data_IF_864894552401
#
_entry.id   IF_864894552401
#
_cell.length_a   1.000
_cell.length_b   1.000
_cell.length_c   1.000
_cell.angle_alpha   90.00
_cell.angle_beta   90.00
_cell.angle_gamma   90.00
#
_symmetry.space_group_name_H-M   'P 1'
#
loop_
_entity.id
_entity.type
_entity.pdbx_description
1 polymer ?
#
# COMPACT_ATOMS: atom_id res chain seq x y z
N UNK A 1 -18.44 13.48 -31.82
CA UNK A 1 -18.84 12.94 -33.52
C UNK A 1 -20.32 12.11 -33.43
N UNK A 2 -21.48 12.44 -33.88
CA UNK A 2 -22.43 11.76 -33.89
C UNK A 2 -22.48 10.60 -35.03
N UNK A 3 -22.19 9.81 -34.21
CA UNK A 3 -22.03 8.79 -35.64
C UNK A 3 -23.72 7.90 -36.19
N UNK A 4 -23.52 8.03 -36.95
CA UNK A 4 -24.90 7.61 -37.70
C UNK A 4 -25.80 6.37 -36.78
N UNK A 5 -26.85 6.44 -36.94
CA UNK A 5 -27.83 5.69 -35.66
C UNK A 5 -29.10 5.15 -37.45
N UNK A 6 -28.66 3.91 -37.24
CA UNK A 6 -29.85 3.36 -37.85
C UNK A 6 -30.85 2.51 -37.24
N UNK A 7 -31.86 2.30 -37.96
CA UNK A 7 -33.09 1.79 -36.95
C UNK A 7 -32.58 0.05 -36.22
N UNK A 8 -31.70 -0.64 -36.59
CA UNK A 8 -31.31 -2.18 -36.21
C UNK A 8 -30.38 -1.51 -34.33
N UNK A 9 -29.77 -0.13 -34.97
CA UNK A 9 -29.00 0.28 -33.43
C UNK A 9 -30.08 0.82 -32.45
N UNK A 10 -31.40 1.49 -33.19
CA UNK A 10 -32.25 1.30 -31.88
C UNK A 10 -33.16 1.05 -31.88
N UNK A 11 -33.09 -0.94 -31.68
CA UNK A 11 -33.58 -1.57 -31.60
C UNK A 11 -32.82 -2.26 -30.59
N UNK A 12 -31.59 -2.04 -31.01
CA UNK A 12 -30.32 -2.54 -30.07
C UNK A 12 -30.39 -1.86 -28.81
N UNK A 13 -30.36 -0.46 -28.97
CA UNK A 13 -30.05 0.20 -27.64
C UNK A 13 -31.33 0.52 -26.75
N UNK A 14 -32.60 -0.28 -27.09
CA UNK A 14 -33.66 -0.37 -26.47
C UNK A 14 -33.71 -1.60 -25.92
N UNK A 15 -32.79 -2.44 -25.93
CA UNK A 15 -33.42 -3.64 -25.41
C UNK A 15 -32.06 -4.67 -24.95
N UNK A 16 -30.90 -3.53 -24.86
CA UNK A 16 -29.73 -4.08 -24.36
C UNK A 16 -29.59 -4.82 -22.60
N UNK A 17 -29.13 -5.69 -22.63
CA UNK A 17 -29.04 -7.05 -21.42
C UNK A 17 -28.12 -6.67 -20.56
N UNK A 18 -28.05 -6.32 -19.90
CA UNK A 18 -27.09 -6.09 -18.73
C UNK A 18 -25.89 -7.07 -18.50
N UNK A 19 -24.66 -7.49 -18.92
CA UNK A 19 -23.97 -8.70 -18.62
C UNK A 19 -23.74 -9.44 -16.95
N UNK A 20 -24.04 -8.09 -15.89
CA UNK A 20 -24.10 -8.69 -14.45
C UNK A 20 -25.38 -9.03 -14.34
N UNK A 21 -26.31 -8.23 -14.21
CA UNK A 21 -27.94 -8.55 -13.60
C UNK A 21 -28.74 -8.84 -14.12
N UNK A 22 -28.31 -9.30 -15.67
CA UNK A 22 -28.92 -9.93 -17.00
C UNK A 22 -30.52 -9.16 -16.95
N UNK A 23 -30.64 -7.79 -16.41
CA UNK A 23 -31.72 -7.03 -16.59
C UNK A 23 -31.82 -6.56 -17.93
N UNK A 24 -32.73 -5.95 -18.87
CA UNK A 24 -33.34 -5.33 -20.11
C UNK A 24 -33.17 -3.91 -19.79
N UNK A 25 -32.17 -3.17 -20.33
CA UNK A 25 -32.12 -1.46 -19.69
C UNK A 25 -31.89 -0.75 -21.34
N UNK A 26 -32.72 0.45 -21.08
CA UNK A 26 -32.03 1.29 -22.43
C UNK A 26 -30.88 1.81 -22.10
N UNK A 27 -29.93 2.00 -23.26
CA UNK A 27 -28.57 2.18 -23.31
C UNK A 27 -28.24 3.80 -24.18
N UNK A 28 -27.35 3.81 -24.14
CA UNK A 28 -26.75 4.78 -24.72
C UNK A 28 -26.07 4.40 -25.75
N UNK A 29 -26.08 5.66 -27.21
CA UNK A 29 -26.02 5.10 -28.32
C UNK A 29 -24.25 4.57 -28.67
N UNK A 30 -23.18 4.78 -27.76
CA UNK A 30 -21.99 4.04 -27.44
C UNK A 30 -22.11 3.17 -27.27
N UNK A 31 -23.25 2.75 -26.21
CA UNK A 31 -23.26 1.24 -26.12
C UNK A 31 -23.65 0.40 -26.75
N UNK A 32 -24.43 0.57 -27.23
CA UNK A 32 -25.33 0.34 -28.49
C UNK A 32 -24.49 -0.32 -29.63
N UNK A 33 -23.91 0.73 -30.01
CA UNK A 33 -22.34 0.43 -31.19
C UNK A 33 -21.82 -0.89 -30.49
N UNK A 34 -21.11 -0.78 -29.26
CA UNK A 34 -20.44 -1.28 -28.64
C UNK A 34 -20.67 -2.55 -28.72
N UNK A 35 -22.13 -3.09 -28.36
CA UNK A 35 -22.61 -4.53 -28.52
C UNK A 35 -22.64 -4.86 -30.08
N UNK A 36 -22.84 -4.25 -31.09
CA UNK A 36 -22.93 -4.32 -32.36
C UNK A 36 -21.52 -4.37 -33.07
N UNK A 37 -20.90 -3.92 -32.61
CA UNK A 37 -19.77 -3.87 -33.84
C UNK A 37 -17.97 -4.50 -33.20
N UNK A 38 -18.38 -4.22 -31.75
CA UNK A 38 -17.16 -4.29 -30.50
C UNK A 38 -17.57 -5.67 -30.13
N UNK A 39 -18.58 -6.12 -29.90
CA UNK A 39 -19.20 -7.63 -29.08
C UNK A 39 -18.75 -7.27 -27.71
N UNK A 40 -18.65 -5.79 -27.63
CA UNK A 40 -18.53 -5.45 -25.78
C UNK A 40 -19.46 -6.05 -25.16
N UNK A 41 -19.12 -6.17 -23.53
CA UNK A 41 -19.89 -6.36 -22.72
C UNK A 41 -20.61 -4.82 -22.19
N UNK A 42 -21.71 -4.93 -22.01
CA UNK A 42 -22.18 -3.39 -21.60
C UNK A 42 -23.04 -3.59 -19.93
N UNK A 43 -23.37 -2.42 -19.51
CA UNK A 43 -23.94 -2.58 -17.82
C UNK A 43 -24.34 -1.40 -17.68
N UNK A 44 -25.91 -2.12 -17.08
CA UNK A 44 -27.06 -0.84 -16.65
C UNK A 44 -26.72 0.04 -16.24
N UNK A 45 -25.65 -0.13 -15.15
CA UNK A 45 -25.02 1.05 -14.33
C UNK A 45 -23.40 1.08 -13.56
N UNK A 46 -23.17 2.29 -13.05
CA UNK A 46 -21.50 2.10 -12.72
C UNK A 46 -21.13 1.11 -11.87
N UNK A 47 -22.25 0.99 -11.07
CA UNK A 47 -22.52 -0.37 -10.14
C UNK A 47 -22.01 -1.50 -10.52
N UNK A 48 -23.35 -2.27 -11.49
CA UNK A 48 -23.41 -3.00 -12.04
C UNK A 48 -21.70 -3.49 -12.81
N UNK A 49 -21.02 -2.60 -13.33
CA UNK A 49 -19.91 -2.58 -14.16
C UNK A 49 -18.76 -2.88 -13.33
N UNK A 50 -19.04 -1.99 -11.88
CA UNK A 50 -17.80 -2.27 -10.65
C UNK A 50 -17.96 -3.64 -10.36
N UNK A 51 -19.33 -3.85 -9.94
CA UNK A 51 -19.76 -5.18 -9.60
C UNK A 51 -18.69 -6.47 -10.71
N UNK A 52 -19.64 -6.42 -11.81
CA UNK A 52 -19.16 -7.21 -12.71
C UNK A 52 -17.64 -7.17 -12.92
N UNK A 53 -16.65 -6.05 -12.94
CA UNK A 53 -15.45 -6.22 -12.86
C UNK A 53 -14.89 -6.86 -11.22
N UNK A 54 -15.41 -6.49 -10.44
CA UNK A 54 -14.83 -7.21 -9.04
C UNK A 54 -14.88 -9.02 -9.60
N UNK A 55 -16.14 -9.01 -10.07
CA UNK A 55 -16.38 -10.47 -10.20
C UNK A 55 -15.66 -11.49 -10.66
N UNK A 56 -15.35 -10.62 -11.97
CA UNK A 56 -14.48 -11.19 -13.24
C UNK A 56 -12.84 -10.91 -13.05
N UNK A 57 -12.50 -10.74 -11.96
CA UNK A 57 -11.05 -10.65 -11.18
C UNK A 57 -10.40 -11.53 -10.17
N UNK A 58 -11.53 -12.30 -10.16
CA UNK A 58 -11.49 -13.26 -8.53
C UNK A 58 -11.22 -14.65 -9.39
N UNK A 59 -9.53 -14.92 -9.02
CA UNK A 59 -9.09 -16.29 -9.48
C UNK A 59 -9.78 -17.52 -8.22
N UNK A 60 -10.20 -18.86 -8.83
CA UNK A 60 -10.34 -20.07 -7.48
C UNK A 60 -9.31 -20.19 -6.55
N UNK A 61 -9.19 -19.68 -5.38
CA UNK A 61 -8.31 -20.38 -3.99
C UNK A 61 -8.20 -21.73 -4.24
N UNK A 62 -7.48 -22.45 -3.47
CA UNK A 62 -7.50 -23.57 -2.72
C UNK A 62 -7.88 -22.88 -1.55
N UNK A 63 -8.61 -23.99 -0.93
CA UNK A 63 -9.55 -23.40 0.45
C UNK A 63 -8.16 -24.77 1.09
N UNK A 64 -7.45 -23.61 2.06
CA UNK A 64 -6.93 -24.02 3.44
C UNK A 64 -7.05 -24.00 4.41
N UNK A 65 -7.09 -25.70 5.17
CA UNK A 65 -7.64 -25.46 6.90
C UNK A 65 -7.08 -24.39 7.51
N UNK A 66 -7.64 -24.33 8.46
CA UNK A 66 -7.93 -23.74 9.92
C UNK A 66 -7.11 -22.85 10.59
N UNK A 67 -6.57 -21.72 10.43
CA UNK A 67 -5.59 -20.82 10.97
C UNK A 67 -4.95 -21.31 11.72
N UNK A 68 -3.91 -21.87 12.57
CA UNK A 68 -3.10 -22.00 13.38
C UNK A 68 -3.23 -21.26 14.71
N UNK A 69 -3.47 -19.40 14.70
CA UNK A 69 -3.59 -18.68 15.73
C UNK A 69 -5.17 -18.39 16.04
N UNK A 70 -5.80 -18.23 14.85
CA UNK A 70 -7.36 -17.75 15.01
C UNK A 70 -8.69 -19.11 15.06
N UNK A 71 -8.12 -20.14 14.55
CA UNK A 71 -9.04 -21.37 14.20
C UNK A 71 -9.91 -21.08 12.81
N UNK A 72 -9.84 -19.92 11.96
CA UNK A 72 -10.85 -19.37 10.60
C UNK A 72 -9.74 -20.15 9.45
N UNK A 73 -10.79 -20.84 9.30
CA UNK A 73 -10.64 -21.35 7.41
C UNK A 73 -10.38 -20.20 6.31
N UNK A 74 -9.03 -20.51 5.57
CA UNK A 74 -8.59 -19.38 4.53
C UNK A 74 -8.20 -19.81 3.49
N UNK A 75 -8.33 -18.99 2.33
CA UNK A 75 -8.17 -19.56 0.88
C UNK A 75 -6.59 -18.88 0.44
N UNK A 76 -5.87 -19.27 0.13
CA UNK A 76 -4.25 -19.20 -0.33
C UNK A 76 -3.90 -19.75 -1.55
N UNK A 77 -3.78 -19.96 -2.56
CA UNK A 77 -2.88 -20.37 -3.86
C UNK A 77 -2.15 -21.27 -3.35
N UNK A 78 -0.86 -20.76 -2.83
CA UNK A 78 -0.38 -21.75 -2.06
C UNK A 78 0.04 -21.97 -0.60
N UNK A 79 0.36 -23.36 -0.31
CA UNK A 79 -0.22 -23.96 0.88
C UNK A 79 0.91 -22.62 1.82
N UNK A 80 -0.16 -22.27 3.15
CA UNK A 80 -0.14 -21.29 3.95
C UNK A 80 -0.48 -21.34 5.46
N UNK A 81 0.10 -21.15 6.34
CA UNK A 81 -0.05 -21.38 7.63
C UNK A 81 -1.10 -20.18 8.41
N UNK A 82 -1.12 -19.54 7.92
CA UNK A 82 -1.56 -17.96 8.93
C UNK A 82 -3.05 -17.40 7.77
N UNK A 83 -3.87 -17.09 7.91
CA UNK A 83 -4.72 -16.54 7.30
C UNK A 83 -4.46 -14.32 7.47
N UNK A 84 -3.25 -13.94 8.07
CA UNK A 84 -3.38 -12.58 8.08
C UNK A 84 -1.94 -12.36 8.84
N UNK A 85 -1.05 -11.37 8.72
CA UNK A 85 0.17 -10.61 9.71
C UNK A 85 -0.15 -10.62 10.69
N UNK A 86 -0.96 -9.96 10.91
CA UNK A 86 -1.69 -10.17 12.63
C UNK A 86 -1.77 -11.72 13.25
N UNK A 87 -1.87 -12.74 12.50
CA UNK A 87 -2.38 -14.21 12.95
C UNK A 87 -0.72 -14.52 13.79
N UNK A 88 0.26 -14.35 12.38
CA UNK A 88 1.55 -14.73 12.46
C UNK A 88 1.88 -14.16 13.00
N UNK A 89 2.24 -12.83 13.46
CA UNK A 89 2.57 -11.93 14.55
C UNK A 89 2.38 -12.21 15.98
N UNK A 90 1.04 -12.71 16.23
CA UNK A 90 1.03 -13.60 17.18
C UNK A 90 1.06 -15.03 17.68
N UNK A 91 1.64 -15.67 16.98
CA UNK A 91 1.90 -16.99 16.94
C UNK A 91 2.95 -17.04 17.59
N UNK A 92 3.28 -18.23 18.54
CA UNK A 92 4.39 -18.80 19.00
C UNK A 92 6.10 -18.97 17.97
N UNK A 93 5.59 -19.26 16.95
CA UNK A 93 6.94 -19.08 16.21
C UNK A 93 7.28 -17.96 15.93
N UNK A 94 6.60 -16.80 15.95
CA UNK A 94 7.09 -15.43 15.84
C UNK A 94 7.72 -15.18 16.69
N UNK A 95 6.97 -14.84 18.01
CA UNK A 95 7.33 -14.44 19.48
C UNK A 95 8.58 -14.84 19.33
N UNK A 96 9.49 -16.29 19.47
CA UNK A 96 10.30 -16.89 19.48
C UNK A 96 11.52 -16.40 18.46
N UNK A 97 11.04 -16.25 17.20
CA UNK A 97 12.40 -15.69 16.08
C UNK A 97 12.68 -14.64 16.77
N UNK A 98 11.49 -13.75 17.15
CA UNK A 98 11.51 -12.28 17.40
C UNK A 98 12.46 -12.18 18.69
N UNK A 99 12.14 -13.06 19.74
CA UNK A 99 13.16 -12.61 20.68
C UNK A 99 15.07 -13.36 20.61
N UNK A 100 15.38 -14.35 19.92
CA UNK A 100 16.61 -14.96 19.08
C UNK A 100 16.89 -13.40 18.45
N UNK A 101 16.07 -12.75 17.42
CA UNK A 101 17.19 -11.63 16.81
C UNK A 101 17.05 -10.70 17.34
N UNK A 102 16.44 -10.47 18.94
CA UNK A 102 16.77 -9.41 20.20
C UNK A 102 17.92 -9.49 20.48
N UNK A 103 17.71 -10.78 20.98
CA UNK A 103 19.14 -11.32 21.91
C UNK A 103 20.38 -10.71 21.38
N UNK A 104 20.75 -11.18 20.19
CA UNK A 104 21.26 -10.02 19.06
C UNK A 104 21.75 -8.69 18.99
N UNK A 105 20.55 -7.92 19.25
CA UNK A 105 20.71 -6.24 19.68
C UNK A 105 21.02 -5.99 20.84
N UNK A 106 20.69 -6.63 21.73
CA UNK A 106 21.37 -6.30 23.20
C UNK A 106 22.53 -5.43 23.47
N UNK A 107 23.19 -6.52 22.70
CA UNK A 107 24.78 -5.87 22.81
C UNK A 107 25.24 -4.62 22.10
N UNK A 108 24.27 -3.93 21.07
CA UNK A 108 25.10 -2.38 20.34
C UNK A 108 24.79 -1.62 21.15
N UNK A 109 25.51 -1.30 22.07
CA UNK A 109 25.22 0.13 22.37
C UNK A 109 24.48 1.45 21.65
N UNK A 110 23.52 1.77 21.98
CA UNK A 110 23.17 3.05 21.53
C UNK A 110 23.71 3.77 22.31
N UNK A 111 24.67 4.61 20.80
CA UNK A 111 25.44 5.87 20.93
C UNK A 111 24.38 7.01 21.23
N UNK A 112 23.77 7.40 22.38
CA UNK A 112 23.14 8.49 22.86
C UNK A 112 23.80 9.80 22.25
N UNK A 113 23.53 10.36 21.17
CA UNK A 113 23.70 11.30 20.77
C UNK A 113 22.92 12.50 21.43
N UNK A 114 23.01 12.95 22.59
CA UNK A 114 22.93 14.07 23.41
C UNK A 114 24.40 14.64 23.84
N UNK A 115 24.66 15.35 22.31
CA UNK A 115 25.58 16.69 22.66
C UNK A 115 24.97 17.64 21.72
N UNK A 116 24.41 18.97 22.50
CA UNK A 116 24.22 19.98 21.37
C UNK A 116 25.24 20.24 20.92
N UNK A 117 25.96 20.55 19.73
CA UNK A 117 26.66 21.16 19.25
C UNK A 117 25.99 22.06 18.17
N UNK A 118 26.16 23.44 18.52
CA UNK A 118 26.37 24.68 17.44
C UNK A 118 27.77 24.18 17.28
N UNK A 119 28.27 24.86 15.94
CA UNK A 119 29.34 24.48 15.81
C UNK A 119 30.45 23.16 15.34
N UNK A 120 31.25 22.84 13.96
CA UNK A 120 31.89 21.96 13.80
C UNK A 120 32.06 20.45 13.97
N UNK A 121 30.96 19.84 13.31
CA UNK A 121 30.94 18.42 13.49
C UNK A 121 32.24 17.49 12.35
N UNK A 122 33.19 16.70 13.32
CA UNK A 122 34.06 16.11 12.56
C UNK A 122 32.96 15.48 11.52
N UNK A 123 33.54 14.62 10.68
CA UNK A 123 32.65 13.49 9.78
C UNK A 123 32.46 12.51 10.28
N UNK A 124 31.61 11.83 10.23
CA UNK A 124 31.09 10.19 11.25
C UNK A 124 32.12 9.17 10.28
N UNK A 125 32.42 8.30 11.19
CA UNK A 125 33.41 7.19 10.64
C UNK A 125 32.46 6.71 9.19
N UNK A 126 32.91 6.44 8.41
CA UNK A 126 32.15 5.62 7.09
C UNK A 126 32.03 4.05 7.76
N UNK A 127 31.50 3.85 8.40
CA UNK A 127 30.66 2.53 9.13
C UNK A 127 30.32 1.31 7.92
N UNK A 128 31.01 0.67 7.88
CA UNK A 128 29.93 -0.37 6.43
C UNK A 128 28.97 -0.83 7.36
N UNK A 129 27.57 -0.68 6.68
CA UNK A 129 26.68 -1.62 7.05
C UNK A 129 26.36 -3.00 6.62
N UNK A 130 26.35 -4.50 6.52
CA UNK A 130 25.89 -5.40 5.91
C UNK A 130 24.36 -5.36 5.87
N UNK A 131 24.23 -6.01 4.28
CA UNK A 131 23.04 -6.23 4.15
C UNK A 131 22.44 -7.21 5.07
N UNK A 132 20.88 -7.31 5.84
CA UNK A 132 20.29 -8.34 6.17
C UNK A 132 19.76 -9.55 5.12
N UNK A 133 19.75 -9.25 3.89
CA UNK A 133 19.35 -10.77 3.07
C UNK A 133 20.55 -11.00 2.29
N UNK A 134 21.77 -10.47 1.46
CA UNK A 134 22.81 -11.11 0.85
C UNK A 134 24.01 -10.68 1.55
N UNK A 135 23.95 -10.03 3.02
CA UNK A 135 25.45 -9.99 3.51
C UNK A 135 26.43 -9.05 2.91
N UNK A 136 26.17 -7.84 1.26
CA UNK A 136 26.79 -7.77 0.74
C UNK A 136 27.05 -6.44 1.96
N UNK A 137 28.18 -5.42 2.01
CA UNK A 137 28.64 -4.37 2.90
C UNK A 137 28.12 -3.48 1.66
N UNK A 138 27.61 -2.35 2.69
CA UNK A 138 27.25 -0.72 2.47
C UNK A 138 27.64 0.38 3.23
N UNK A 139 27.97 1.39 2.39
CA UNK A 139 28.72 2.96 3.47
C UNK A 139 27.29 3.13 4.04
N UNK A 140 27.87 3.70 5.50
CA UNK A 140 26.69 4.20 6.27
C UNK A 140 26.55 5.32 5.73
N UNK A 141 25.84 5.98 4.82
CA UNK A 141 25.13 6.91 4.68
C UNK A 141 24.24 7.59 5.37
N UNK A 142 24.10 8.44 5.87
CA UNK A 142 22.93 8.87 7.34
C UNK A 142 21.38 8.62 6.71
N UNK A 143 21.31 8.00 5.65
CA UNK A 143 19.99 7.42 5.78
C UNK A 143 19.79 5.98 5.01
N UNK A 144 21.08 5.44 5.63
CA UNK A 144 21.76 3.73 4.91
C UNK A 144 20.14 2.94 5.68
N UNK A 145 19.46 2.14 4.67
CA UNK A 145 18.49 1.17 4.86
C UNK A 145 19.25 -0.13 5.40
N UNK A 146 19.08 -0.89 6.17
CA UNK A 146 19.72 -2.23 6.46
C UNK A 146 19.55 -3.41 5.39
N UNK A 147 19.52 -2.95 4.04
CA UNK A 147 19.18 -3.46 2.55
C UNK A 147 20.07 -2.61 1.65
N UNK A 148 20.94 -3.61 1.06
CA UNK A 148 21.62 -2.63 -0.16
C UNK A 148 20.45 -2.37 -1.38
N UNK A 149 19.23 -2.93 -1.24
CA UNK A 149 18.55 -2.75 -2.39
C UNK A 149 16.73 -3.07 -1.94
N UNK A 150 15.59 -2.22 -2.56
CA UNK A 150 14.94 -2.51 -2.10
C UNK A 150 14.03 -4.00 -3.04
N UNK A 151 14.84 -4.44 -3.68
CA UNK A 151 15.00 -5.87 -3.81
C UNK A 151 14.87 -7.31 -2.85
N UNK A 152 16.11 -6.73 -2.33
CA UNK A 152 17.32 -7.47 -1.36
C UNK A 152 15.65 -7.40 0.11
N UNK A 153 15.18 -5.89 0.48
CA UNK A 153 14.19 -5.78 1.24
C UNK A 153 12.95 -6.32 1.25
N UNK A 154 12.70 -6.60 -0.40
CA UNK A 154 11.17 -7.46 -0.69
C UNK A 154 11.22 -8.93 -0.03
N UNK A 155 12.92 -9.48 -0.67
CA UNK A 155 13.42 -10.75 -0.55
C UNK A 155 12.96 -11.00 0.81
N UNK A 156 13.78 -10.57 1.72
CA UNK A 156 14.24 -10.38 3.21
C UNK A 156 12.32 -10.74 3.79
N UNK A 157 11.71 -9.85 3.21
CA UNK A 157 10.38 -9.44 3.85
C UNK A 157 9.28 -10.78 3.39
N UNK A 158 9.69 -11.31 1.94
CA UNK A 158 8.94 -12.51 1.95
C UNK A 158 9.16 -13.51 2.50
N UNK A 159 10.66 -13.80 2.93
CA UNK A 159 11.00 -14.91 2.95
C UNK A 159 10.35 -15.10 4.34
N UNK A 160 10.28 -14.02 5.64
CA UNK A 160 10.00 -13.88 6.89
C UNK A 160 8.61 -13.75 6.71
N UNK A 161 7.64 -13.09 6.20
CA UNK A 161 5.99 -13.02 6.67
C UNK A 161 5.43 -13.79 5.27
N UNK A 162 5.40 -13.18 4.44
CA UNK A 162 4.93 -13.68 3.20
C UNK A 162 4.52 -15.13 3.22
N UNK A 163 5.93 -15.98 3.17
CA UNK A 163 5.82 -17.42 3.11
C UNK A 163 4.83 -17.84 4.03
N UNK A 164 4.04 -17.29 5.06
CA UNK A 164 3.52 -18.25 6.43
C UNK A 164 2.24 -17.73 6.06
N UNK A 165 1.73 -16.28 5.58
CA UNK A 165 0.76 -15.70 5.44
C UNK A 165 -0.18 -16.55 4.22
N UNK A 166 -1.35 -16.07 4.22
CA UNK A 166 -2.55 -16.22 3.02
C UNK A 166 -2.31 -15.58 1.95
N UNK A 167 -2.15 -16.00 0.21
CA UNK A 167 -2.04 -15.17 -0.14
C UNK A 167 -2.82 -15.37 -1.52
N UNK A 168 -4.32 -15.33 -1.36
CA UNK A 168 -5.53 -14.86 -1.91
C UNK A 168 -4.89 -13.65 -2.95
N UNK A 169 -4.91 -14.73 -4.28
CA UNK A 169 -4.56 -14.12 -5.65
C UNK A 169 -5.93 -13.33 -6.38
N UNK A 170 -6.56 -12.53 -5.42
CA UNK A 170 -7.95 -11.90 -5.98
C UNK A 170 -7.52 -10.68 -5.71
N UNK A 171 -7.88 -9.80 -6.98
CA UNK A 171 -7.29 -8.02 -6.65
C UNK A 171 -8.10 -7.44 -5.58
N UNK A 172 -9.04 -7.82 -5.05
CA UNK A 172 -9.41 -6.96 -4.06
C UNK A 172 -8.73 -7.53 -2.41
N UNK A 173 -7.95 -8.92 -2.39
CA UNK A 173 -7.67 -9.59 -1.46
C UNK A 173 -6.10 -9.56 -0.94
N UNK A 174 -5.09 -9.20 -2.22
CA UNK A 174 -3.84 -9.49 -2.60
C UNK A 174 -2.90 -9.47 -1.41
N UNK A 175 -2.79 -10.05 -0.58
CA UNK A 175 -1.83 -9.67 0.70
C UNK A 175 -0.59 -11.01 0.15
N UNK A 176 0.71 -10.46 1.11
CA UNK A 176 1.99 -10.91 0.88
C UNK A 176 2.48 -10.27 -0.60
N UNK A 177 2.68 -9.05 -0.71
CA UNK A 177 2.91 -7.98 -1.65
C UNK A 177 4.57 -8.63 -2.08
N UNK A 178 5.42 -8.90 -1.38
CA UNK A 178 6.77 -8.76 -0.88
C UNK A 178 6.77 -10.06 -1.87
N UNK A 179 6.68 -11.14 -1.16
CA UNK A 179 6.28 -12.00 -2.20
C UNK A 179 5.49 -12.59 -3.83
N UNK A 180 4.87 -11.68 -3.97
CA UNK A 180 4.37 -11.47 -5.27
C UNK A 180 5.27 -10.93 -6.58
N UNK A 181 5.84 -9.47 -5.48
CA UNK A 181 6.65 -9.04 -6.71
C UNK A 181 8.27 -9.72 -6.70
N UNK A 182 8.67 -10.68 -5.87
CA UNK A 182 9.96 -11.55 -5.66
C UNK A 182 10.46 -12.29 -6.69
N UNK A 183 9.07 -12.28 -7.62
CA UNK A 183 8.56 -14.15 -8.61
C UNK A 183 9.57 -13.63 -9.98
N UNK A 184 10.20 -14.09 -10.55
CA UNK A 184 10.75 -14.28 -11.57
C UNK A 184 10.33 -13.87 -12.73
N UNK A 185 8.86 -14.35 -12.71
CA UNK A 185 7.58 -13.75 -13.69
C UNK A 185 6.61 -13.63 -13.23
N UNK A 186 5.43 -12.75 -13.46
CA UNK A 186 4.17 -12.40 -12.62
C UNK A 186 3.20 -13.08 -13.53
N UNK A 187 2.06 -13.83 -12.83
CA UNK A 187 0.82 -14.05 -14.01
C UNK A 187 -0.19 -12.76 -13.38
N UNK A 188 -0.75 -12.69 -15.06
CA UNK A 188 -2.36 -12.12 -14.70
C UNK A 188 -3.41 -12.17 -13.85
N UNK A 189 -3.24 -11.16 -12.46
CA UNK A 189 -4.14 -11.37 -11.67
C UNK A 189 -5.50 -10.83 -12.39
N UNK A 190 -6.14 -11.11 -14.14
CA UNK A 190 -7.25 -11.20 -14.15
C UNK A 190 -7.61 -12.54 -14.70
N UNK A 191 -9.22 -13.09 -14.44
CA UNK A 191 -9.35 -13.81 -14.21
C UNK A 191 -9.79 -14.15 -15.81
N UNK A 192 -8.98 -15.42 -16.41
CA UNK A 192 -9.28 -16.41 -17.93
C UNK A 192 -7.91 -15.57 -18.21
N UNK A 193 -7.50 -14.79 -17.95
CA UNK A 193 -5.89 -14.47 -18.81
C UNK A 193 -4.90 -15.16 -18.13
N UNK A 194 -4.41 -16.13 -18.88
CA UNK A 194 -3.03 -16.65 -18.83
C UNK A 194 -1.71 -16.45 -18.82
N UNK A 195 -1.91 -15.44 -19.36
CA UNK A 195 -0.30 -14.61 -19.47
C UNK A 195 0.22 -14.53 -18.36
N UNK A 196 1.67 -14.69 -18.65
CA UNK A 196 2.70 -14.60 -17.53
C UNK A 196 3.84 -14.16 -18.10
N UNK A 197 4.59 -13.35 -17.24
CA UNK A 197 5.81 -12.46 -17.70
C UNK A 197 6.08 -11.22 -16.59
N UNK A 198 7.53 -10.43 -17.17
CA UNK A 198 7.74 -9.74 -16.40
C UNK A 198 7.44 -8.32 -16.08
N UNK A 199 6.79 -8.04 -16.81
CA UNK A 199 6.15 -6.73 -16.97
C UNK A 199 4.26 -6.35 -16.63
N UNK A 200 3.68 -6.67 -15.92
CA UNK A 200 1.85 -7.20 -15.63
C UNK A 200 1.78 -5.83 -15.55
N UNK A 201 1.86 -4.70 -15.69
CA UNK A 201 1.35 -3.30 -15.56
C UNK A 201 1.05 -2.87 -17.02
N UNK A 202 2.41 -3.60 -18.05
CA UNK A 202 2.44 -3.34 -19.66
C UNK A 202 1.24 -4.06 -19.61
N UNK A 203 1.50 -5.37 -19.46
CA UNK A 203 0.62 -6.68 -19.75
C UNK A 203 -0.93 -6.38 -20.36
N UNK A 204 -1.25 -5.63 -19.06
CA UNK A 204 -2.67 -5.11 -18.64
C UNK A 204 -3.03 -3.70 -18.95
N UNK A 205 -2.61 -2.76 -19.61
CA UNK A 205 -2.79 -2.00 -20.09
C UNK A 205 -3.11 -2.75 -21.39
N UNK A 206 -2.21 -3.09 -22.96
CA UNK A 206 -2.17 -3.41 -24.22
C UNK A 206 -3.09 -4.77 -24.05
N UNK A 207 -3.55 -5.75 -22.99
CA UNK A 207 -3.90 -6.92 -23.23
C UNK A 207 -5.84 -6.26 -22.88
N UNK A 208 -6.10 -5.74 -21.77
CA UNK A 208 -7.05 -5.86 -21.02
C UNK A 208 -7.62 -4.32 -21.00
N UNK A 209 -7.25 -3.35 -21.77
CA UNK A 209 -7.08 -1.60 -21.51
C UNK A 209 -7.27 -0.76 -20.27
N UNK A 210 -7.19 -1.86 -19.45
CA UNK A 210 -7.37 -0.89 -17.64
C UNK A 210 -5.73 -0.34 -17.58
N UNK A 211 -5.74 0.55 -17.26
CA UNK A 211 -4.99 1.42 -16.84
C UNK A 211 -4.18 1.11 -15.60
N UNK A 212 -2.76 1.18 -15.23
CA UNK A 212 -1.94 0.64 -14.40
C UNK A 212 -2.31 1.23 -13.15
N UNK A 213 -3.03 2.53 -12.87
CA UNK A 213 -3.24 3.26 -11.43
C UNK A 213 -4.42 2.50 -10.95
N UNK A 214 -6.21 1.75 -11.81
CA UNK A 214 -7.05 1.63 -11.58
C UNK A 214 -6.40 0.16 -10.89
N UNK A 215 -5.51 -1.06 -12.01
CA UNK A 215 -5.19 -2.09 -11.36
C UNK A 215 -4.69 -1.95 -10.24
N UNK A 216 -3.56 -0.37 -10.06
CA UNK A 216 -3.18 -0.43 -8.46
C UNK A 216 -3.84 -0.66 -7.33
N UNK A 217 -4.70 0.38 -7.71
CA UNK A 217 -5.68 1.12 -6.76
C UNK A 217 -6.87 -0.19 -6.49
N UNK A 218 -7.68 -1.10 -7.29
CA UNK A 218 -8.10 -2.37 -7.58
C UNK A 218 -7.05 -3.32 -6.41
N UNK A 219 -6.40 -4.10 -6.54
CA UNK A 219 -5.22 -4.68 -5.92
C UNK A 219 -4.58 -4.16 -4.80
N UNK A 220 -4.81 -2.88 -4.31
CA UNK A 220 -3.93 -2.58 -3.32
C UNK A 220 -2.45 -1.82 -3.25
N UNK A 221 -1.84 -2.32 -4.62
CA UNK A 221 -0.51 -1.61 -4.70
C UNK A 221 -0.38 0.03 -3.99
N UNK A 222 0.51 0.16 -4.20
CA UNK A 222 0.96 1.76 -4.30
C UNK A 222 1.22 2.15 -5.67
N UNK A 223 0.76 3.34 -5.75
CA UNK A 223 0.73 3.92 -7.19
C UNK A 223 1.86 5.01 -7.64
N UNK A 224 3.24 4.95 -6.57
CA UNK A 224 4.46 4.98 -6.99
C UNK A 224 5.05 3.64 -7.21
N UNK A 225 4.29 2.57 -6.79
CA UNK A 225 5.41 1.02 -7.08
C UNK A 225 5.26 0.74 -8.63
N UNK A 226 6.55 0.13 -9.72
CA UNK A 226 5.69 -0.48 -10.55
C UNK A 226 5.21 -2.31 -10.34
N UNK A 227 4.66 -2.36 -10.87
CA UNK A 227 3.81 -4.24 -10.72
C UNK A 227 5.14 -5.21 -11.93
N UNK A 228 6.49 -5.06 -11.46
CA UNK A 228 6.92 -5.93 -12.26
C UNK A 228 7.94 -6.49 -11.26
N UNK A 229 7.90 -7.54 -12.47
CA UNK A 229 9.23 -9.10 -11.35
C UNK A 229 10.40 -8.51 -11.39
N UNK A 230 11.04 -9.41 -10.37
CA UNK A 230 12.31 -8.86 -9.52
C UNK A 230 13.03 -9.13 -10.65
N UNK A 231 13.55 -9.83 -11.83
CA UNK A 231 14.93 -9.42 -12.71
C UNK A 231 14.44 -8.30 -13.51
N UNK A 232 13.12 -8.05 -13.97
CA UNK A 232 12.90 -6.61 -14.52
C UNK A 232 12.67 -5.48 -13.79
N UNK A 233 12.78 -5.40 -12.33
CA UNK A 233 12.80 -4.70 -11.25
C UNK A 233 14.89 -4.64 -10.98
N UNK A 234 15.86 -5.30 -11.26
CA UNK A 234 16.78 -5.59 -11.33
C UNK A 234 17.52 -4.54 -12.31
N UNK A 235 16.80 -5.23 -13.76
CA UNK A 235 17.42 -4.11 -14.74
C UNK A 235 17.31 -3.07 -14.80
N UNK A 236 15.72 -2.37 -14.78
CA UNK A 236 15.30 -1.29 -14.42
C UNK A 236 16.60 -0.46 -13.51
N UNK A 237 16.96 -1.10 -12.37
CA UNK A 237 17.48 -0.23 -11.48
C UNK A 237 18.98 0.10 -12.25
N UNK A 238 19.72 -0.73 -12.31
CA UNK A 238 20.89 -1.01 -13.04
C UNK A 238 21.15 0.13 -14.42
N UNK A 239 20.43 -0.02 -14.85
CA UNK A 239 20.05 0.74 -16.12
C UNK A 239 20.67 2.18 -16.26
N UNK A 240 21.33 2.80 -16.95
CA UNK A 240 21.66 4.30 -16.55
C UNK A 240 20.95 5.13 -16.59
N UNK A 241 21.44 6.36 -16.45
CA UNK A 241 20.00 7.15 -16.54
C UNK A 241 20.42 8.03 -17.72
N UNK A 242 19.08 8.08 -18.77
CA UNK A 242 19.60 8.73 -19.69
C UNK A 242 18.06 9.78 -19.84
N UNK A 243 18.46 11.36 -20.59
CA UNK A 243 17.64 12.06 -21.44
C UNK A 243 17.48 13.02 -19.69
N UNK A 244 16.36 13.04 -19.30
CA UNK A 244 15.80 14.04 -18.42
C UNK A 244 15.75 13.76 -17.13
N UNK A 245 16.18 12.48 -16.96
CA UNK A 245 16.25 11.71 -15.62
C UNK A 245 17.77 11.65 -15.53
N UNK A 246 18.49 11.80 -16.30
CA UNK A 246 20.48 12.51 -15.83
C UNK A 246 20.29 14.02 -15.65
N UNK A 247 19.73 15.23 -16.16
CA UNK A 247 19.43 16.18 -16.39
C UNK A 247 18.50 16.56 -16.21
N UNK A 248 17.61 16.74 -14.87
CA UNK A 248 16.10 16.99 -14.54
C UNK A 248 16.49 18.60 -13.92
N UNK A 249 15.50 19.39 -15.26
CA UNK A 249 15.54 20.43 -15.33
C UNK A 249 14.65 20.99 -13.53
N UNK A 250 15.78 21.47 -13.30
CA UNK A 250 15.14 22.14 -11.56
C UNK A 250 14.01 22.77 -11.37
N UNK A 251 14.19 23.62 -12.44
CA UNK A 251 12.89 24.82 -11.91
C UNK A 251 11.65 23.84 -12.34
N UNK A 252 11.53 23.09 -13.73
CA UNK A 252 9.94 21.99 -13.92
C UNK A 252 10.01 21.00 -12.76
N UNK A 253 11.07 20.36 -12.29
CA UNK A 253 11.30 19.72 -11.16
C UNK A 253 10.43 19.79 -10.10
N UNK A 254 10.53 21.31 -9.60
CA UNK A 254 10.18 22.33 -8.55
C UNK A 254 8.89 22.33 -8.61
N UNK A 255 8.46 23.22 -9.76
CA UNK A 255 6.90 23.15 -9.93
C UNK A 255 5.82 21.90 -9.90
N UNK A 256 7.02 20.87 -10.64
CA UNK A 256 6.01 19.26 -10.28
C UNK A 256 5.91 19.00 -9.18
N UNK A 257 6.57 18.87 -8.06
CA UNK A 257 7.12 19.04 -6.50
C UNK A 257 5.92 20.10 -5.94
N UNK A 258 5.60 20.97 -6.24
CA UNK A 258 4.62 21.62 -5.80
C UNK A 258 3.26 21.32 -5.83
N UNK A 259 3.42 21.56 -7.25
CA UNK A 259 1.73 20.92 -7.77
C UNK A 259 1.51 19.59 -7.23
N UNK A 260 2.63 18.06 -6.41
CA UNK A 260 2.21 17.15 -6.26
C UNK A 260 1.79 17.30 -4.77
N UNK A 261 2.85 18.35 -3.63
CA UNK A 261 2.27 18.88 -2.48
C UNK A 261 1.48 19.54 -1.98
N UNK A 262 0.42 20.37 -3.55
CA UNK A 262 -1.22 20.70 -2.99
C UNK A 262 -1.80 20.05 -3.04
N UNK A 263 -1.78 18.41 -3.36
CA UNK A 263 -2.65 17.58 -4.17
C UNK A 263 -3.08 17.16 -2.58
N UNK A 264 -3.91 16.75 -1.57
CA UNK A 264 -4.45 16.06 -0.64
C UNK A 264 -4.00 15.14 -1.04
N UNK A 265 -2.90 14.08 -0.33
CA UNK A 265 -2.73 12.85 -0.22
C UNK A 265 -4.09 12.16 0.46
N UNK A 266 -5.05 11.52 -0.35
CA UNK A 266 -6.09 10.88 0.40
C UNK A 266 -5.85 8.92 0.09
N UNK A 267 -4.79 8.62 -0.40
CA UNK A 267 -4.39 7.19 -1.02
C UNK A 267 -3.41 6.78 0.39
N UNK A 268 -4.07 5.69 0.58
CA UNK A 268 -2.72 4.73 0.99
C UNK A 268 -3.08 3.61 0.93
N UNK A 269 -2.03 3.15 0.10
CA UNK A 269 -2.13 1.77 -0.51
C UNK A 269 -2.33 0.25 0.64
N UNK A 270 -2.75 -0.44 0.24
CA UNK A 270 -3.13 -1.96 1.38
C UNK A 270 -1.17 -2.08 1.01
N UNK A 271 -0.44 -2.33 0.03
CA UNK A 271 0.84 -2.77 0.16
C UNK A 271 1.41 -1.92 1.05
N UNK A 272 1.49 -0.59 1.45
CA UNK A 272 1.90 0.63 2.21
C UNK A 272 1.53 -0.06 3.55
N UNK A 273 0.48 -0.20 3.76
CA UNK A 273 0.16 -0.79 5.29
C UNK A 273 0.78 -2.32 5.84
N UNK A 274 0.60 -2.77 4.93
CA UNK A 274 1.25 -4.08 4.95
C UNK A 274 3.05 -4.37 5.50
N UNK A 275 3.62 -3.00 4.57
CA UNK A 275 4.68 -3.12 4.77
C UNK A 275 5.25 -2.32 6.19
N UNK A 276 4.17 -1.14 6.90
CA UNK A 276 4.31 -0.97 8.09
C UNK A 276 4.03 -1.67 9.05
N UNK A 277 3.22 -2.60 8.60
CA UNK A 277 3.03 -3.66 9.75
C UNK A 277 3.99 -4.14 9.66
N UNK A 278 4.79 -4.97 8.69
CA UNK A 278 5.89 -6.25 9.19
C UNK A 278 7.14 -5.35 9.05
N UNK A 279 7.40 -4.52 9.24
CA UNK A 279 8.37 -3.19 9.87
C UNK A 279 8.41 -2.93 11.29
N UNK A 280 7.24 -2.57 11.63
CA UNK A 280 6.59 -2.51 12.87
C UNK A 280 7.05 -4.15 13.83
N UNK A 281 6.38 -4.90 13.34
CA UNK A 281 6.81 -6.35 14.10
C UNK A 281 8.08 -6.92 14.50
N UNK A 282 9.32 -6.24 13.44
CA UNK A 282 10.12 -6.71 13.71
C UNK A 282 10.97 -5.68 14.79
N UNK A 283 10.53 -4.80 15.01
CA UNK A 283 10.86 -3.25 16.17
C UNK A 283 10.57 -3.89 17.04
N UNK A 284 11.71 -3.61 18.00
CA UNK A 284 11.73 -3.84 19.33
C UNK A 284 10.81 -2.64 19.89
N UNK A 285 10.43 -2.77 21.25
CA UNK A 285 9.65 -2.58 22.28
C UNK A 285 9.91 -0.78 22.46
N UNK A 286 9.14 -0.01 22.19
CA UNK A 286 9.45 1.55 22.57
C UNK A 286 9.92 1.94 23.78
N UNK A 287 10.14 3.53 23.91
CA UNK A 287 10.63 3.52 25.57
C UNK A 287 9.99 3.45 26.34
N UNK A 288 9.77 3.46 27.84
CA UNK A 288 8.86 3.70 28.30
C UNK A 288 8.59 5.30 28.66
N UNK A 289 7.38 5.77 28.75
CA UNK A 289 7.03 7.30 28.57
C UNK A 289 5.50 7.46 29.63
N UNK A 290 5.59 8.55 30.25
CA UNK A 290 4.99 9.24 31.15
C UNK A 290 3.68 9.66 30.12
N UNK A 291 2.14 9.13 30.64
CA UNK A 291 1.08 10.20 29.79
C UNK A 291 0.97 11.19 30.36
N UNK A 292 0.75 12.53 29.29
CA UNK A 292 0.52 13.60 29.77
C UNK A 292 -0.96 13.71 30.26
N UNK A 293 -1.84 13.23 30.55
CA UNK A 293 -3.19 13.34 30.68
C UNK A 293 -3.80 12.33 32.28
N UNK A 294 -3.27 11.19 32.00
CA UNK A 294 -3.16 9.96 33.46
C UNK A 294 -1.75 9.87 34.37
N UNK A 295 -0.85 10.96 33.62
CA UNK A 295 0.51 10.61 34.67
C UNK A 295 1.45 8.88 34.88
N UNK A 296 0.37 8.18 34.49
CA UNK A 296 1.39 6.62 34.57
C UNK A 296 2.01 6.14 33.46
N UNK A 297 3.35 5.45 33.60
CA UNK A 297 4.31 5.41 33.14
C UNK A 297 3.65 4.35 32.05
N UNK A 298 3.64 3.98 30.84
CA UNK A 298 3.51 3.42 29.59
C UNK A 298 4.80 3.45 28.48
N UNK A 299 4.67 1.62 27.95
CA UNK A 299 5.59 1.18 27.17
C UNK A 299 5.31 2.13 25.59
N UNK A 300 5.55 2.72 25.06
CA UNK A 300 5.40 3.31 23.41
C UNK A 300 5.35 1.98 22.86
N UNK A 301 4.47 1.80 21.53
CA UNK A 301 4.68 0.69 20.96
C UNK A 301 5.88 0.59 19.72
N UNK A 302 5.95 2.18 19.46
CA UNK A 302 7.16 2.03 18.60
C UNK A 302 8.55 2.61 19.47
N UNK A 303 9.63 2.35 18.60
CA UNK A 303 10.78 3.12 18.84
C UNK A 303 10.93 4.46 18.72
N UNK A 304 9.87 4.73 17.60
CA UNK A 304 10.20 6.06 17.19
C UNK A 304 8.69 6.90 16.86
N UNK A 305 8.52 8.27 16.95
CA UNK A 305 7.23 9.04 17.31
C UNK A 305 8.08 9.33 18.92
N UNK A 306 6.50 10.39 19.17
CA UNK A 306 6.59 10.67 20.39
C UNK A 306 4.97 10.73 20.92
N UNK A 307 4.30 9.18 21.65
CA UNK A 307 3.69 8.92 21.91
C UNK A 307 3.34 10.11 22.91
N UNK A 308 2.39 10.97 23.35
CA UNK A 308 2.10 11.67 24.70
C UNK A 308 1.15 11.27 25.54
N UNK A 309 -0.16 9.59 24.90
CA UNK A 309 -0.94 9.19 25.58
C UNK A 309 -1.01 7.91 25.72
N UNK A 310 -0.95 7.28 26.83
CA UNK A 310 -1.04 5.77 26.82
C UNK A 310 -2.45 5.25 25.74
N UNK A 311 -3.46 5.85 25.58
CA UNK A 311 -4.25 5.43 25.37
C UNK A 311 -5.15 6.85 24.89
N UNK A 312 -6.23 6.29 23.30
CA UNK A 312 -7.12 7.13 22.78
C UNK A 312 -8.08 7.96 23.84
N UNK A 313 -8.29 7.31 24.89
CA UNK A 313 -9.29 8.09 25.47
C UNK A 313 -8.66 9.27 26.88
N UNK A 314 -7.34 8.98 27.27
CA UNK A 314 -6.77 9.66 27.95
C UNK A 314 -6.03 11.01 26.49
N UNK A 315 -5.96 10.47 25.28
CA UNK A 315 -5.93 11.99 24.71
C UNK A 315 -6.97 12.54 24.47
N UNK A 316 -8.28 11.80 23.94
CA UNK A 316 -9.41 12.96 24.16
C UNK A 316 -9.93 13.82 25.18
N UNK A 317 -9.98 13.21 26.21
CA UNK A 317 -10.13 13.55 27.65
C UNK A 317 -8.98 14.96 27.85
N UNK A 318 -7.62 15.06 27.38
CA UNK A 318 -6.45 16.27 27.47
C UNK A 318 -7.01 17.34 26.55
N UNK A 319 -7.26 16.86 25.28
CA UNK A 319 -7.73 17.63 24.37
C UNK A 319 -8.64 18.36 25.16
N UNK A 320 -10.23 17.72 25.56
CA UNK A 320 -11.37 17.88 25.80
C UNK A 320 -10.94 19.12 26.95
N UNK A 321 -10.45 18.62 28.08
CA UNK A 321 -9.97 19.43 28.71
C UNK A 321 -9.29 20.81 28.44
N UNK A 322 -8.68 20.64 27.72
CA UNK A 322 -8.24 22.33 26.54
C UNK A 322 -9.20 22.70 25.99
N UNK A 323 -10.16 22.12 25.40
CA UNK A 323 -10.74 23.23 24.62
C UNK A 323 -11.84 23.68 25.84
N UNK A 324 -12.21 23.04 26.86
CA UNK A 324 -12.92 23.62 28.09
C UNK A 324 -12.61 24.59 28.57
N UNK A 325 -11.34 25.19 28.72
CA UNK A 325 -10.12 26.37 28.77
C UNK A 325 -10.21 27.21 27.56
N UNK A 326 -10.08 26.72 26.81
CA UNK A 326 -10.24 28.13 25.65
C UNK A 326 -11.62 29.10 25.74
N UNK A 327 -12.09 30.43 25.35
CA UNK A 327 -12.89 30.83 25.37
C UNK A 327 -13.29 30.74 23.68
N UNK A 328 -14.48 30.15 23.99
CA UNK A 328 -14.92 29.64 22.26
C UNK A 328 -15.77 30.55 21.71
N UNK A 329 -14.58 30.88 20.74
CA UNK A 329 -15.16 31.97 19.76
C UNK A 329 -16.47 32.08 19.54
N UNK A 330 -17.30 33.09 19.96
CA UNK A 330 -18.90 32.77 19.43
C UNK A 330 -18.89 33.50 18.07
N UNK A 331 -19.27 32.75 17.12
CA UNK A 331 -19.83 33.80 15.89
C UNK A 331 -21.29 34.59 16.15
N UNK A 332 -21.25 35.24 15.98
CA UNK A 332 -22.49 36.37 16.23
C UNK A 332 -22.92 36.74 15.13
N UNK A 333 -23.79 36.62 14.35
CA UNK A 333 -24.52 37.16 13.31
C UNK A 333 -24.79 39.09 13.46
N UNK A 334 -24.35 39.63 12.75
CA UNK A 334 -24.66 40.81 12.83
C UNK A 334 -26.19 41.24 11.86
N UNK A 335 -26.46 42.56 12.64
CA UNK A 335 -27.85 43.22 11.74
C UNK A 335 -27.53 43.37 10.37
N UNK A 336 -26.08 43.88 9.69
CA UNK A 336 -25.80 43.46 8.38
C UNK A 336 -25.87 42.39 7.61
N UNK A 337 -26.00 41.26 8.05
CA UNK A 337 -26.28 40.04 7.78
C UNK A 337 -24.43 39.16 7.92
N UNK A 338 -23.48 40.22 7.97
CA UNK A 338 -22.15 39.41 8.49
C UNK A 338 -21.94 38.99 9.54
N UNK A 339 -20.85 37.88 9.63
CA UNK A 339 -20.29 37.39 10.90
C UNK A 339 -19.45 38.11 11.53
N UNK A 340 -19.26 38.38 13.07
CA UNK A 340 -18.34 38.44 13.38
C UNK A 340 -17.83 37.11 14.61
N UNK A 341 -16.35 37.14 15.03
CA UNK A 341 -16.10 36.60 15.84
C UNK A 341 -15.79 37.24 17.45
N UNK A 342 -16.85 37.23 18.48
CA UNK A 342 -16.73 37.93 19.13
C UNK A 342 -15.81 36.43 20.40
#
# INVERSE_FOLDING_TARGET
>A
MAGYMNAELEAIRLNLICTHCQVSFQGTDSQARKVKYEKAKVYCSSICRSTATSIRLTKPQLTQGPCKTCGKAFSSKRPKTYCSIKCYTSSKQFIDMQAENLAGIRERPTVRSHSKSSSGRPPIPKETIHCRECNKETPKTSKTRAYCSQVCYRAYMAKRFDRHIANPQEISLIQGYDEFLDQDELECIIEGCTWVGKHLSLHINLAHGIQASEVKRAAGFSLSSGIVAKPLAESLRQRELVGVAKNPNTIGLELARLAIKNKPKKYRSKETNEHLLKTRSLMIEGPVRTCLHCGIDFRQSTRFGKTLYCTKECRAAKYAAIDQKKPKKKRERQLNGTFKWV
#
